data_IF_288177631444
#
_entry.id   IF_288177631444
#
_cell.length_a   1.000
_cell.length_b   1.000
_cell.length_c   1.000
_cell.angle_alpha   90.00
_cell.angle_beta   90.00
_cell.angle_gamma   90.00
#
_symmetry.space_group_name_H-M   'P 1'
#
loop_
_entity.id
_entity.type
_entity.pdbx_description
1 polymer ?
#
# COMPACT_ATOMS: atom_id res chain seq x y z
N UNK A 1 -22.03 -1.85 -31.81
CA UNK A 1 -21.88 -3.30 -31.48
C UNK A 1 -21.09 -3.99 -30.52
N UNK A 2 -21.98 -4.99 -29.75
CA UNK A 2 -20.85 -5.93 -28.93
C UNK A 2 -21.35 -7.34 -29.99
N UNK A 3 -19.66 -7.95 -30.13
CA UNK A 3 -19.89 -8.86 -30.83
C UNK A 3 -20.54 -10.37 -29.63
N UNK A 4 -21.05 -11.10 -29.78
CA UNK A 4 -21.54 -11.33 -28.90
C UNK A 4 -21.28 -13.54 -29.24
N UNK A 5 -20.39 -14.06 -29.24
CA UNK A 5 -20.37 -15.44 -29.64
C UNK A 5 -20.62 -16.71 -28.97
N UNK A 6 -21.61 -17.62 -29.59
CA UNK A 6 -22.37 -18.68 -29.10
C UNK A 6 -21.68 -19.52 -28.56
N UNK A 7 -21.87 -20.01 -26.85
CA UNK A 7 -21.30 -20.20 -26.03
C UNK A 7 -20.92 -21.48 -25.75
N UNK A 8 -21.28 -22.82 -26.22
CA UNK A 8 -20.85 -23.86 -25.95
C UNK A 8 -19.44 -24.64 -26.68
N UNK A 9 -18.95 -24.55 -27.66
CA UNK A 9 -17.95 -24.73 -28.41
C UNK A 9 -16.90 -24.33 -28.90
N UNK A 10 -17.41 -23.00 -28.50
CA UNK A 10 -16.20 -21.43 -29.12
C UNK A 10 -15.11 -20.84 -27.94
N UNK A 11 -15.12 -21.95 -26.83
CA UNK A 11 -14.81 -21.13 -25.40
C UNK A 11 -13.56 -21.61 -25.18
N UNK A 12 -12.71 -22.32 -26.63
CA UNK A 12 -11.31 -22.73 -26.47
C UNK A 12 -10.88 -21.53 -27.17
N UNK A 13 -11.67 -21.73 -28.76
CA UNK A 13 -11.00 -20.58 -29.73
C UNK A 13 -10.90 -18.90 -29.44
N UNK A 14 -12.07 -18.61 -28.89
CA UNK A 14 -12.13 -16.89 -27.92
C UNK A 14 -11.43 -16.73 -26.95
N UNK A 15 -10.96 -17.94 -26.15
CA UNK A 15 -9.93 -17.58 -25.54
C UNK A 15 -8.64 -17.53 -26.25
N UNK A 16 -8.07 -18.00 -26.86
CA UNK A 16 -7.31 -18.26 -27.58
C UNK A 16 -6.64 -16.44 -28.61
N UNK A 17 -8.03 -16.36 -29.26
CA UNK A 17 -8.34 -14.96 -29.90
C UNK A 17 -8.35 -13.73 -29.00
N UNK A 18 -8.85 -13.93 -27.55
CA UNK A 18 -8.67 -12.64 -26.48
C UNK A 18 -7.46 -12.64 -25.86
N UNK A 19 -6.67 -13.46 -26.16
CA UNK A 19 -5.08 -13.60 -25.71
C UNK A 19 -4.17 -12.95 -26.76
N UNK A 20 -4.48 -13.33 -28.00
CA UNK A 20 -3.50 -13.11 -28.99
C UNK A 20 -3.65 -11.69 -30.03
N UNK A 21 -5.45 -11.27 -29.89
CA UNK A 21 -5.42 -10.06 -30.42
C UNK A 21 -5.30 -8.59 -29.77
N UNK A 22 -4.85 -7.66 -29.76
CA UNK A 22 -5.33 -6.43 -28.73
C UNK A 22 -6.14 -6.23 -28.34
N UNK A 23 -6.72 -5.27 -27.45
CA UNK A 23 -7.73 -5.24 -26.99
C UNK A 23 -8.27 -3.76 -27.39
N UNK A 24 -7.27 -3.15 -27.90
CA UNK A 24 -8.16 -1.71 -29.01
C UNK A 24 -8.94 -3.14 -30.48
N UNK A 25 -8.36 -4.00 -31.04
CA UNK A 25 -8.89 -4.33 -32.28
C UNK A 25 -10.66 -4.71 -31.53
N UNK A 26 -10.62 -4.90 -30.56
CA UNK A 26 -12.05 -5.87 -29.96
C UNK A 26 -12.74 -4.03 -29.43
N UNK A 27 -12.52 -2.75 -29.60
CA UNK A 27 -12.83 -1.81 -28.95
C UNK A 27 -13.14 -1.05 -30.32
N UNK A 28 -12.37 -1.16 -31.29
CA UNK A 28 -12.37 0.08 -32.49
C UNK A 28 -13.23 -0.69 -33.47
N UNK A 29 -12.81 -0.33 -34.74
CA UNK A 29 -14.20 0.16 -35.68
C UNK A 29 -14.43 -1.67 -36.22
N UNK A 30 -15.58 -1.93 -36.40
CA UNK A 30 -15.86 -3.66 -37.26
C UNK A 30 -14.56 -3.99 -38.37
N UNK A 31 -14.20 -3.54 -39.28
CA UNK A 31 -12.87 -3.21 -39.98
C UNK A 31 -11.92 -3.72 -39.36
N UNK A 32 -11.14 -2.92 -38.47
CA UNK A 32 -9.93 -3.07 -37.67
C UNK A 32 -9.80 -4.81 -37.09
N UNK A 33 -11.65 -4.94 -36.30
CA UNK A 33 -11.42 -6.37 -35.64
C UNK A 33 -11.11 -7.19 -36.49
N UNK A 34 -11.71 -7.05 -37.83
CA UNK A 34 -12.22 -8.62 -38.85
C UNK A 34 -11.04 -7.96 -39.80
N UNK A 35 -9.77 -7.03 -39.95
CA UNK A 35 -8.66 -7.47 -40.13
C UNK A 35 -7.64 -7.79 -39.54
N UNK A 36 -7.43 -7.84 -38.33
CA UNK A 36 -6.80 -8.15 -37.34
C UNK A 36 -7.10 -8.99 -37.31
N UNK A 37 -8.61 -9.86 -37.16
CA UNK A 37 -8.34 -11.42 -36.95
C UNK A 37 -8.61 -12.33 -38.20
N UNK A 38 -8.36 -12.00 -39.25
CA UNK A 38 -7.79 -12.40 -40.49
C UNK A 38 -6.76 -12.95 -40.86
N UNK A 39 -5.51 -11.19 -40.13
CA UNK A 39 -4.50 -12.45 -40.00
C UNK A 39 -3.95 -13.04 -39.56
N UNK A 40 -4.59 -12.97 -37.81
CA UNK A 40 -4.80 -14.13 -36.94
C UNK A 40 -4.54 -15.73 -37.66
N UNK A 41 -5.74 -15.79 -38.16
CA UNK A 41 -6.09 -16.91 -39.00
C UNK A 41 -5.32 -17.17 -39.60
N UNK A 42 -4.76 -16.37 -40.67
CA UNK A 42 -3.83 -16.84 -41.74
C UNK A 42 -2.42 -17.05 -40.99
N UNK A 43 -2.33 -16.68 -40.19
CA UNK A 43 -0.52 -16.93 -39.45
C UNK A 43 -0.75 -17.90 -38.98
N UNK A 44 -2.25 -18.21 -38.05
CA UNK A 44 -2.12 -19.45 -37.77
C UNK A 44 -2.28 -20.77 -38.38
N UNK A 45 -2.71 -20.63 -39.86
CA UNK A 45 -2.83 -21.50 -40.96
C UNK A 45 -1.25 -21.59 -41.50
N UNK A 46 -0.92 -20.76 -41.70
CA UNK A 46 0.25 -20.78 -42.15
C UNK A 46 1.58 -21.71 -41.10
N UNK A 47 1.62 -21.02 -40.20
CA UNK A 47 2.18 -21.59 -39.03
C UNK A 47 2.26 -23.25 -38.91
N UNK A 48 0.94 -23.83 -38.69
CA UNK A 48 0.27 -25.06 -38.38
C UNK A 48 0.44 -25.81 -39.66
N UNK A 49 -0.09 -25.36 -41.09
CA UNK A 49 0.10 -26.40 -42.47
C UNK A 49 1.73 -26.30 -42.67
N UNK A 50 2.46 -25.22 -42.55
CA UNK A 50 3.80 -25.23 -42.65
C UNK A 50 4.62 -26.47 -42.12
N UNK A 51 4.43 -26.53 -40.66
CA UNK A 51 5.04 -27.98 -40.16
C UNK A 51 4.73 -28.98 -41.06
N UNK A 52 3.79 -29.40 -41.19
CA UNK A 52 3.03 -30.80 -42.21
C UNK A 52 3.56 -30.41 -43.42
N UNK A 53 3.95 -29.74 -44.08
CA UNK A 53 4.33 -29.08 -45.74
C UNK A 53 5.85 -29.62 -45.21
N UNK A 54 6.56 -29.08 -44.31
CA UNK A 54 7.97 -29.06 -43.97
C UNK A 54 8.63 -30.52 -44.02
N UNK A 55 7.95 -31.24 -43.23
CA UNK A 55 8.24 -32.80 -42.49
C UNK A 55 8.45 -33.54 -44.09
N UNK A 56 7.51 -33.84 -44.85
CA UNK A 56 7.67 -34.54 -46.06
C UNK A 56 8.82 -34.06 -47.17
N UNK A 57 8.54 -33.17 -47.27
CA UNK A 57 10.19 -31.93 -47.80
C UNK A 57 11.33 -32.40 -47.72
N UNK A 58 11.15 -32.50 -46.56
CA UNK A 58 12.27 -32.79 -46.01
C UNK A 58 13.09 -34.17 -45.92
N UNK A 59 12.37 -35.00 -45.57
CA UNK A 59 12.46 -36.33 -45.60
C UNK A 59 12.51 -36.86 -47.39
N UNK A 60 11.69 -36.56 -48.01
CA UNK A 60 12.22 -36.69 -49.44
C UNK A 60 13.92 -36.61 -49.84
N UNK A 61 13.88 -34.77 -49.65
CA UNK A 61 15.42 -34.44 -50.10
C UNK A 61 16.84 -34.74 -49.19
N UNK A 62 16.35 -35.35 -47.73
CA UNK A 62 17.40 -35.84 -47.14
C UNK A 62 17.41 -37.27 -48.08
N UNK A 63 16.53 -37.79 -48.26
CA UNK A 63 16.72 -39.44 -49.08
C UNK A 63 16.81 -39.13 -50.60
N UNK A 64 17.10 -38.13 -51.22
CA UNK A 64 17.57 -38.02 -52.43
C UNK A 64 19.04 -36.92 -52.26
N UNK A 65 19.77 -36.82 -51.21
CA UNK A 65 21.20 -36.54 -50.85
C UNK A 65 21.00 -34.89 -51.60
N UNK A 66 19.80 -33.97 -51.46
CA UNK A 66 19.66 -32.98 -51.76
C UNK A 66 19.86 -31.92 -50.65
N UNK A 67 21.19 -31.73 -50.34
CA UNK A 67 21.47 -31.13 -48.62
C UNK A 67 21.00 -29.34 -48.72
N UNK A 68 21.59 -28.72 -50.08
CA UNK A 68 20.93 -27.49 -50.46
C UNK A 68 19.20 -26.97 -50.08
N UNK A 69 18.28 -28.36 -50.45
CA UNK A 69 17.28 -27.75 -50.42
C UNK A 69 16.54 -28.15 -49.16
N UNK A 70 16.89 -29.38 -48.30
CA UNK A 70 17.29 -29.71 -46.63
C UNK A 70 17.18 -27.96 -45.98
N UNK A 71 18.73 -27.11 -46.49
CA UNK A 71 19.15 -26.41 -45.79
C UNK A 71 17.83 -25.08 -46.05
N UNK A 72 17.72 -25.00 -47.08
CA UNK A 72 16.67 -23.76 -47.43
C UNK A 72 15.40 -23.80 -46.74
N UNK A 73 14.77 -24.62 -47.28
CA UNK A 73 13.50 -25.02 -46.26
C UNK A 73 13.15 -25.04 -44.75
N UNK A 74 14.08 -25.48 -44.57
CA UNK A 74 14.43 -25.22 -43.22
C UNK A 74 14.84 -23.87 -42.44
N UNK A 75 15.55 -23.08 -42.98
CA UNK A 75 15.92 -21.57 -43.07
C UNK A 75 14.46 -21.06 -43.20
N UNK A 76 13.72 -21.01 -44.30
CA UNK A 76 12.81 -20.69 -44.64
C UNK A 76 11.64 -20.67 -43.24
N UNK A 77 11.30 -21.81 -42.79
CA UNK A 77 10.49 -22.07 -41.92
C UNK A 77 11.07 -21.81 -40.27
N UNK A 78 12.13 -21.45 -40.39
CA UNK A 78 12.85 -20.74 -39.19
C UNK A 78 12.47 -19.77 -38.97
N UNK A 79 12.95 -18.90 -40.49
CA UNK A 79 12.56 -17.22 -40.78
C UNK A 79 10.96 -16.93 -40.16
N UNK A 80 10.13 -17.81 -40.80
CA UNK A 80 8.41 -17.71 -40.75
C UNK A 80 8.47 -17.71 -38.66
N UNK A 81 8.66 -18.36 -38.31
CA UNK A 81 8.43 -19.10 -36.78
C UNK A 81 9.09 -17.83 -35.64
N UNK A 82 10.57 -16.91 -35.98
CA UNK A 82 10.89 -15.89 -35.60
C UNK A 82 10.09 -15.11 -35.76
N UNK A 83 9.09 -14.56 -37.02
CA UNK A 83 8.19 -13.26 -37.29
C UNK A 83 6.96 -13.48 -36.55
N UNK A 84 6.48 -14.95 -36.27
CA UNK A 84 5.24 -14.60 -35.38
C UNK A 84 5.39 -15.42 -33.89
N UNK A 85 6.91 -15.39 -33.23
CA UNK A 85 6.41 -15.74 -31.92
C UNK A 85 7.35 -14.71 -31.40
N UNK A 86 8.11 -13.85 -32.28
CA UNK A 86 8.82 -12.40 -31.54
C UNK A 86 7.93 -11.18 -31.09
N UNK A 87 6.70 -10.74 -32.26
CA UNK A 87 5.76 -9.62 -32.23
C UNK A 87 4.97 -10.39 -30.67
N UNK A 88 4.45 -11.95 -30.94
CA UNK A 88 3.82 -12.45 -29.88
C UNK A 88 4.45 -12.30 -28.38
N UNK A 89 5.90 -12.84 -28.49
CA UNK A 89 6.63 -11.84 -27.12
C UNK A 89 6.52 -11.17 -26.69
N UNK A 90 7.08 -10.15 -27.59
CA UNK A 90 6.88 -8.21 -27.16
C UNK A 90 5.35 -7.64 -26.44
N UNK A 91 4.55 -8.42 -27.25
CA UNK A 91 3.46 -7.93 -27.24
C UNK A 91 2.63 -8.39 -25.55
N UNK A 92 3.34 -9.74 -24.83
CA UNK A 92 2.94 -10.73 -23.94
C UNK A 92 4.00 -9.59 -23.25
N UNK A 93 4.93 -9.17 -23.11
CA UNK A 93 5.61 -8.37 -22.49
C UNK A 93 5.06 -7.00 -21.97
N UNK A 94 4.83 -6.58 -22.92
CA UNK A 94 4.24 -5.01 -22.96
C UNK A 94 3.08 -4.70 -21.91
N UNK A 95 2.17 -5.70 -22.51
CA UNK A 95 0.98 -5.75 -21.16
C UNK A 95 0.96 -6.19 -20.03
N UNK A 96 2.01 -6.75 -19.73
CA UNK A 96 2.38 -7.23 -18.02
C UNK A 96 3.21 -6.14 -17.47
N UNK A 97 4.11 -5.06 -18.18
CA UNK A 97 4.66 -4.14 -18.18
C UNK A 97 3.79 -2.80 -18.06
N UNK A 98 2.72 -2.89 -19.22
CA UNK A 98 1.74 -1.80 -18.57
C UNK A 98 0.74 -1.93 -17.48
N UNK A 99 0.20 -3.42 -17.18
CA UNK A 99 -0.21 -3.81 -15.75
C UNK A 99 0.37 -3.27 -14.69
N UNK A 100 1.95 -3.20 -14.63
CA UNK A 100 2.72 -3.18 -13.53
C UNK A 100 2.84 -1.65 -12.97
N UNK A 101 2.50 -0.65 -14.56
CA UNK A 101 2.80 0.60 -14.60
C UNK A 101 1.45 1.28 -13.72
N UNK A 102 0.49 1.13 -14.44
CA UNK A 102 -1.10 1.53 -13.79
C UNK A 102 -1.35 0.80 -12.45
N UNK A 103 -0.75 -0.11 -12.00
CA UNK A 103 -1.20 -0.87 -10.71
C UNK A 103 -0.25 0.27 -9.60
N UNK A 104 1.15 0.82 -10.34
CA UNK A 104 2.24 1.86 -9.29
C UNK A 104 1.56 2.80 -9.36
N UNK A 105 1.00 3.58 -11.05
CA UNK A 105 0.01 4.77 -10.43
C UNK A 105 -0.70 4.98 -10.05
N UNK A 106 -2.09 3.50 -10.02
CA UNK A 106 -3.29 3.84 -9.12
C UNK A 106 -2.76 4.14 -7.81
N UNK A 107 -1.60 3.32 -6.64
CA UNK A 107 -1.57 3.27 -5.50
C UNK A 107 -0.53 4.84 -5.44
N UNK A 108 0.37 5.65 -6.22
CA UNK A 108 1.03 6.76 -5.97
C UNK A 108 -0.20 7.96 -5.81
N UNK A 109 -1.23 7.84 -6.72
CA UNK A 109 -2.35 8.72 -7.40
C UNK A 109 -3.33 8.49 -6.10
N UNK A 110 -3.99 7.33 -5.33
CA UNK A 110 -4.69 7.41 -4.01
C UNK A 110 -3.79 7.66 -2.64
N UNK A 111 -2.77 8.09 -3.15
CA UNK A 111 -1.84 8.55 -2.14
C UNK A 111 -1.94 10.23 -2.36
N UNK A 112 -1.87 10.49 -3.31
CA UNK A 112 -1.90 12.48 -3.37
C UNK A 112 -3.29 12.19 -3.30
N UNK A 113 -4.54 11.66 -3.72
CA UNK A 113 -5.98 12.44 -3.53
C UNK A 113 -5.94 12.34 -2.61
N UNK A 114 -5.30 11.14 -0.97
CA UNK A 114 -6.09 11.42 0.29
C UNK A 114 -4.79 12.76 0.51
N UNK A 115 -3.42 12.88 0.52
CA UNK A 115 -2.85 14.17 0.66
C UNK A 115 -3.51 15.74 -0.04
N UNK A 116 -3.93 15.35 -1.00
CA UNK A 116 -4.43 16.71 -1.79
C UNK A 116 -6.23 16.97 -1.24
N UNK A 117 -6.95 16.46 -0.70
CA UNK A 117 -7.91 16.22 0.38
C UNK A 117 -7.75 16.64 1.42
N UNK A 118 -6.47 16.24 2.27
CA UNK A 118 -6.87 16.52 3.61
C UNK A 118 -5.76 17.98 3.27
N UNK A 119 -4.98 18.48 2.21
CA UNK A 119 -4.37 19.95 2.13
C UNK A 119 -5.41 20.86 2.11
N UNK A 120 -6.28 20.67 0.69
CA UNK A 120 -7.47 21.48 0.40
C UNK A 120 -8.57 21.59 1.50
N UNK A 121 -8.67 20.61 2.66
CA UNK A 121 -9.56 20.96 4.18
C UNK A 121 -8.73 21.61 4.60
N UNK A 122 -7.51 21.14 5.18
CA UNK A 122 -6.71 22.01 6.44
C UNK A 122 -6.40 23.73 5.56
N UNK A 123 -6.18 23.59 4.54
CA UNK A 123 -6.12 25.25 3.73
C UNK A 123 -7.77 25.96 4.01
N UNK A 124 -8.36 25.12 3.71
CA UNK A 124 -9.89 26.11 3.86
C UNK A 124 -10.64 25.83 5.17
N UNK A 125 -10.02 25.44 6.31
CA UNK A 125 -10.58 25.80 7.59
C UNK A 125 -10.76 26.77 8.15
N UNK A 126 -12.28 27.06 8.32
CA UNK A 126 -12.73 28.20 8.71
C UNK A 126 -12.23 28.57 9.78
N UNK A 127 -11.82 29.89 9.76
CA UNK A 127 -11.61 30.47 12.00
C UNK A 127 -10.89 29.60 12.40
N UNK A 128 -9.58 28.55 11.58
CA UNK A 128 -8.98 28.14 12.08
C UNK A 128 -7.76 28.06 11.80
N UNK A 129 -6.87 27.62 12.53
CA UNK A 129 -5.52 26.57 11.69
C UNK A 129 -5.30 25.26 12.27
N UNK A 130 -4.93 24.44 11.16
CA UNK A 130 -4.70 22.87 11.52
C UNK A 130 -2.96 22.47 11.55
N UNK A 131 -2.00 22.33 12.99
CA UNK A 131 -1.58 22.29 13.28
C UNK A 131 -0.60 21.12 13.51
N UNK A 132 -0.03 20.03 12.73
CA UNK A 132 0.84 19.01 13.12
C UNK A 132 1.56 19.40 13.73
N UNK A 133 2.41 18.89 15.34
CA UNK A 133 3.08 18.92 16.06
C UNK A 133 3.62 17.48 16.47
N UNK A 134 5.02 17.57 16.90
CA UNK A 134 5.87 16.22 17.04
C UNK A 134 6.22 16.13 18.30
N UNK A 135 6.59 15.40 19.21
CA UNK A 135 7.03 15.26 20.68
C UNK A 135 7.96 16.24 20.75
N UNK A 136 8.96 17.03 20.60
CA UNK A 136 9.43 18.21 20.59
C UNK A 136 8.68 19.30 20.31
N UNK A 137 7.57 19.54 20.17
CA UNK A 137 7.20 20.36 20.18
C UNK A 137 6.85 21.42 18.72
N UNK A 138 7.57 20.37 17.99
CA UNK A 138 7.73 21.17 16.63
C UNK A 138 6.63 20.81 16.02
N UNK A 139 6.76 22.42 14.55
CA UNK A 139 5.40 22.08 13.70
C UNK A 139 6.21 21.17 12.89
N UNK A 140 5.33 19.70 12.56
CA UNK A 140 5.20 19.46 11.11
C UNK A 140 5.02 19.86 9.67
N UNK A 141 3.27 20.11 9.78
CA UNK A 141 2.31 20.96 9.30
C UNK A 141 1.97 22.17 9.85
N UNK A 142 1.73 23.17 9.20
CA UNK A 142 0.75 24.13 9.44
C UNK A 142 -0.51 24.50 8.40
N UNK A 143 -1.46 25.10 8.41
CA UNK A 143 -2.09 25.01 6.95
C UNK A 143 -3.66 25.68 7.55
N UNK A 144 -4.35 26.53 7.12
CA UNK A 144 -5.64 27.22 7.31
C UNK A 144 -5.54 28.79 7.28
N UNK A 145 -6.87 29.05 7.59
CA UNK A 145 -6.83 30.65 6.91
C UNK A 145 -6.64 31.95 7.50
N UNK A 146 -6.58 31.10 9.16
CA UNK A 146 -6.06 32.54 10.16
C UNK A 146 -4.26 32.29 10.23
N UNK A 147 -3.42 31.27 10.34
CA UNK A 147 -2.08 31.44 9.60
C UNK A 147 -1.85 32.50 8.52
N UNK A 148 -2.72 32.10 7.62
CA UNK A 148 -2.31 33.72 6.43
C UNK A 148 -2.78 34.84 6.74
N UNK A 149 -4.11 35.45 7.80
CA UNK A 149 -4.03 36.83 8.48
C UNK A 149 -2.97 36.74 9.19
N UNK A 150 -2.72 36.17 9.85
CA UNK A 150 -1.52 36.55 10.80
C UNK A 150 -0.16 36.66 10.50
N UNK A 151 0.22 36.21 8.78
CA UNK A 151 0.88 36.79 8.37
C UNK A 151 2.19 35.62 8.39
N UNK A 152 1.73 34.33 9.13
CA UNK A 152 2.39 33.27 9.37
C UNK A 152 2.22 32.24 8.45
N UNK A 153 3.59 32.06 7.33
CA UNK A 153 3.30 30.54 6.19
C UNK A 153 3.70 29.67 6.94
N UNK A 154 2.88 28.47 6.50
CA UNK A 154 3.29 27.31 6.90
C UNK A 154 4.85 26.67 6.67
N UNK A 155 5.60 27.16 5.46
CA UNK A 155 7.09 26.73 5.60
C UNK A 155 7.98 27.65 6.44
N UNK A 156 7.76 28.84 6.92
CA UNK A 156 8.23 29.21 7.74
C UNK A 156 8.00 28.58 9.54
N UNK A 157 6.89 28.14 9.42
CA UNK A 157 6.35 27.39 10.94
C UNK A 157 7.27 26.00 11.15
N UNK A 158 7.12 25.29 10.03
CA UNK A 158 7.48 23.80 9.66
C UNK A 158 9.27 23.78 10.30
N UNK A 159 9.49 22.92 11.22
CA UNK A 159 10.92 22.47 11.94
C UNK A 159 11.06 23.49 13.19
N UNK A 160 10.38 24.66 13.32
CA UNK A 160 10.57 25.52 14.67
C UNK A 160 9.23 24.59 15.98
N UNK A 161 10.06 25.46 17.07
CA UNK A 161 9.02 24.88 18.03
C UNK A 161 8.21 25.98 18.29
N UNK A 162 6.74 25.80 18.92
CA UNK A 162 5.80 26.38 19.69
C UNK A 162 6.87 27.41 20.32
N UNK A 163 7.61 27.37 21.17
CA UNK A 163 8.13 28.39 21.77
C UNK A 163 8.82 29.73 21.39
N UNK A 164 9.21 28.75 20.43
CA UNK A 164 9.75 30.00 19.30
C UNK A 164 9.07 31.29 18.37
N UNK A 165 7.94 30.23 18.02
CA UNK A 165 7.06 30.81 17.54
C UNK A 165 6.00 31.76 17.98
N UNK A 166 5.10 30.91 19.09
CA UNK A 166 4.22 31.58 20.10
C UNK A 166 4.46 31.36 21.23
N UNK A 167 5.44 32.00 22.30
CA UNK A 167 5.52 31.76 23.39
C UNK A 167 4.87 32.59 24.30
N UNK A 168 4.25 33.26 24.09
CA UNK A 168 2.44 33.67 24.77
C UNK A 168 1.37 32.59 25.39
N UNK A 169 1.97 31.74 24.37
CA UNK A 169 0.61 30.42 24.38
C UNK A 169 1.20 29.06 24.55
N UNK A 170 2.50 29.38 24.31
CA UNK A 170 3.24 27.70 24.34
C UNK A 170 3.42 27.25 25.59
N UNK A 171 3.26 27.79 26.57
CA UNK A 171 2.72 27.10 28.19
C UNK A 171 1.81 26.43 28.21
N UNK A 172 0.40 26.82 27.18
CA UNK A 172 -1.14 26.21 27.15
C UNK A 172 -0.66 24.85 26.28
N UNK A 173 -0.38 25.54 25.30
CA UNK A 173 -0.18 24.50 24.06
C UNK A 173 0.61 22.93 25.02
N UNK A 174 1.60 23.15 25.07
CA UNK A 174 2.53 22.36 26.32
C UNK A 174 1.96 21.33 26.94
N UNK A 175 0.47 22.29 28.05
CA UNK A 175 -0.31 21.76 28.82
C UNK A 175 -1.25 20.65 28.16
N UNK A 176 -2.06 21.22 27.26
CA UNK A 176 -3.00 20.43 26.39
C UNK A 176 -2.47 19.08 25.32
N UNK A 177 -1.27 19.32 24.70
CA UNK A 177 -0.52 18.33 24.37
C UNK A 177 -0.11 17.75 25.02
N UNK A 178 0.50 18.07 26.30
CA UNK A 178 0.93 16.84 27.63
C UNK A 178 -0.11 16.12 27.94
N UNK A 179 -1.07 16.25 27.67
CA UNK A 179 -2.12 15.39 28.11
C UNK A 179 -2.10 14.29 27.12
N UNK A 180 -2.11 14.82 25.67
CA UNK A 180 -2.15 13.94 24.88
C UNK A 180 -0.95 12.83 24.68
N UNK A 181 0.40 13.34 24.99
CA UNK A 181 1.34 12.86 25.61
C UNK A 181 1.62 11.63 26.46
N UNK A 182 0.78 12.06 27.56
CA UNK A 182 0.34 11.24 28.62
C UNK A 182 -0.05 9.54 27.94
N UNK A 183 0.48 8.85 28.53
CA UNK A 183 -0.28 7.62 28.65
C UNK A 183 -1.06 7.37 29.29
N UNK A 184 -2.28 7.06 29.26
CA UNK A 184 -3.89 6.99 30.10
C UNK A 184 -4.10 5.63 30.04
N UNK A 185 -4.25 4.88 30.57
CA UNK A 185 -4.69 3.64 30.91
C UNK A 185 -5.42 3.60 31.75
N UNK A 186 -6.84 3.03 31.57
CA UNK A 186 -7.91 2.46 32.22
C UNK A 186 -8.09 1.03 32.80
N UNK A 187 -8.03 0.40 33.83
CA UNK A 187 -7.71 -0.67 34.76
C UNK A 187 -9.31 -0.83 35.68
N UNK A 188 -9.61 -2.23 35.21
CA UNK A 188 -10.83 -2.98 36.20
C UNK A 188 -9.99 -3.39 37.11
N UNK A 189 -11.12 -3.78 38.42
CA UNK A 189 -11.15 -4.48 39.64
C UNK A 189 -9.81 -5.77 39.57
N UNK A 190 -10.25 -6.55 38.33
CA UNK A 190 -9.36 -7.71 38.58
C UNK A 190 -8.33 -7.39 37.47
N UNK A 191 -7.60 -5.97 37.06
CA UNK A 191 -6.49 -6.23 36.06
C UNK A 191 -7.01 -5.78 34.64
N UNK A 192 -8.00 -6.29 34.46
CA UNK A 192 -8.25 -5.95 33.01
C UNK A 192 -7.78 -4.42 32.19
N UNK A 193 -7.35 -4.58 31.55
CA UNK A 193 -7.26 -3.34 30.78
C UNK A 193 -8.59 -3.08 30.36
N UNK A 194 -9.96 -1.66 30.51
CA UNK A 194 -10.60 -1.62 30.04
C UNK A 194 -9.98 -0.61 28.41
N UNK A 195 -9.38 0.54 28.73
CA UNK A 195 -9.10 1.50 28.18
C UNK A 195 -7.76 2.15 27.80
N UNK A 196 -7.11 2.44 26.52
CA UNK A 196 -5.89 3.22 26.35
C UNK A 196 -5.95 3.98 25.67
N UNK A 197 -4.94 4.89 25.94
CA UNK A 197 -4.67 6.11 24.62
C UNK A 197 -3.65 5.59 23.90
N UNK A 198 -3.23 6.34 22.41
CA UNK A 198 -2.43 6.28 21.74
C UNK A 198 -0.93 6.59 22.51
N UNK A 199 -1.14 7.15 23.24
CA UNK A 199 0.55 7.47 23.98
C UNK A 199 0.73 6.11 24.76
N UNK A 200 -0.15 5.68 25.53
CA UNK A 200 0.63 4.44 26.37
C UNK A 200 0.91 3.43 25.44
N UNK A 201 0.23 3.34 24.43
CA UNK A 201 0.31 2.07 23.29
C UNK A 201 2.26 2.46 22.68
N UNK A 202 2.62 3.45 22.14
CA UNK A 202 3.52 3.96 22.13
C UNK A 202 4.74 4.11 22.84
N UNK A 203 4.45 3.71 24.25
CA UNK A 203 5.53 4.22 25.06
C UNK A 203 5.39 2.79 25.74
N UNK A 204 4.72 2.10 25.20
CA UNK A 204 4.77 0.44 25.50
C UNK A 204 5.77 -0.41 24.64
N UNK A 205 5.41 0.23 23.36
CA UNK A 205 6.54 0.03 22.02
C UNK A 205 5.61 -1.26 21.45
N UNK A 206 3.72 -1.05 22.03
CA UNK A 206 3.20 -2.06 21.41
C UNK A 206 2.65 -2.72 19.85
N UNK A 207 2.49 -3.31 18.95
CA UNK A 207 2.54 -3.37 18.13
C UNK A 207 1.06 -2.90 17.56
N UNK A 208 0.15 -3.14 18.75
CA UNK A 208 -1.44 -2.50 18.23
C UNK A 208 -2.14 -2.03 20.02
N UNK A 209 -3.22 -1.11 19.53
CA UNK A 209 -4.08 -0.95 20.87
C UNK A 209 -4.66 -2.50 21.10
N UNK A 210 -5.10 -3.06 20.56
CA UNK A 210 -5.91 -4.30 20.42
C UNK A 210 -4.83 -5.17 21.72
N UNK A 211 -3.27 -5.23 21.23
CA UNK A 211 -2.51 -6.19 21.72
C UNK A 211 -2.30 -5.52 23.21
N UNK A 212 -2.54 -4.63 23.69
CA UNK A 212 -2.54 -4.06 25.03
C UNK A 212 -3.59 -4.22 25.87
N UNK A 213 -4.68 -3.99 25.06
CA UNK A 213 -5.84 -4.90 25.91
C UNK A 213 -6.43 -6.09 26.41
N UNK A 214 -6.15 -6.67 25.29
CA UNK A 214 -5.77 -8.31 25.45
C UNK A 214 -4.55 -8.72 26.67
N UNK A 215 -4.07 -8.06 26.96
CA UNK A 215 -2.78 -8.17 28.48
C UNK A 215 -3.69 -7.47 29.72
N UNK A 216 -3.57 -8.25 31.20
CA UNK A 216 -3.94 -8.02 31.98
C UNK A 216 -2.47 -7.00 33.55
N UNK A 217 -3.15 -5.86 33.56
CA UNK A 217 -2.07 -5.19 34.50
C UNK A 217 -1.61 -5.82 35.88
N UNK A 218 -2.36 -7.30 36.59
CA UNK A 218 -2.14 -7.86 37.50
C UNK A 218 -1.17 -9.04 37.04
N UNK A 219 -1.33 -9.67 36.19
CA UNK A 219 -1.86 -11.02 35.78
C UNK A 219 -0.39 -11.37 34.70
N UNK A 220 -0.01 -10.27 33.58
CA UNK A 220 0.93 -10.44 32.92
C UNK A 220 2.64 -9.88 33.52
N UNK A 221 3.42 -11.56 33.38
CA UNK A 221 4.57 -11.21 34.00
C UNK A 221 5.40 -10.28 33.18
N UNK A 222 5.01 -9.51 31.94
CA UNK A 222 5.66 -8.61 31.44
C UNK A 222 5.44 -7.00 31.28
N UNK A 223 4.02 -6.70 32.30
CA UNK A 223 3.64 -5.36 32.68
C UNK A 223 3.03 -5.85 34.31
N UNK A 224 4.76 -6.40 34.80
CA UNK A 224 4.79 -6.19 36.47
C UNK A 224 5.45 -4.63 36.43
N UNK A 225 4.95 -3.59 36.49
CA UNK A 225 5.13 -2.13 36.82
C UNK A 225 5.46 -2.34 38.09
N UNK A 226 6.47 -2.68 38.68
CA UNK A 226 6.99 -3.05 39.93
C UNK A 226 6.57 -2.19 40.79
N UNK A 227 5.39 -3.04 42.04
CA UNK A 227 4.80 -2.38 43.16
C UNK A 227 3.31 -1.68 42.68
N UNK A 228 3.05 -1.92 41.41
CA UNK A 228 1.87 -0.87 40.82
C UNK A 228 0.45 -1.67 41.06
N UNK A 229 0.72 -2.72 41.03
CA UNK A 229 -0.39 -3.90 41.81
C UNK A 229 -1.22 -3.19 43.32
N UNK A 230 -0.33 -3.09 43.64
CA UNK A 230 -0.43 -3.16 45.74
C UNK A 230 -1.31 -1.68 45.50
N UNK A 231 -0.49 -0.66 45.08
CA UNK A 231 -0.78 1.10 45.12
C UNK A 231 -2.05 1.16 44.02
N UNK A 232 -2.18 0.25 42.99
CA UNK A 232 -3.63 0.64 42.26
C UNK A 232 -5.09 0.03 43.10
N UNK A 233 -4.98 -1.03 43.58
CA UNK A 233 -5.12 -1.70 44.67
C UNK A 233 -5.59 -0.62 45.99
N UNK A 234 -4.92 -0.24 46.31
CA UNK A 234 -4.67 0.46 47.67
C UNK A 234 -5.55 1.99 47.13
N UNK A 235 -5.53 2.67 45.90
CA UNK A 235 -6.09 3.66 45.10
C UNK A 235 -7.47 3.06 45.24
N UNK A 236 -7.50 1.89 44.44
CA UNK A 236 -9.29 1.41 44.72
C UNK A 236 -10.00 1.19 45.69
N UNK A 237 -9.47 0.91 47.14
CA UNK A 237 -9.82 0.74 48.09
C UNK A 237 -10.09 1.59 48.89
N UNK A 238 -8.82 2.57 49.04
CA UNK A 238 -8.88 4.11 50.03
C UNK A 238 -9.26 5.47 49.35
N UNK A 239 -9.23 5.36 48.31
CA UNK A 239 -8.94 6.65 47.57
C UNK A 239 -7.68 6.94 47.08
N UNK A 240 -6.81 7.05 47.74
CA UNK A 240 -5.92 8.08 47.54
C UNK A 240 -4.77 7.73 46.19
N UNK A 241 -4.32 8.91 46.33
CA UNK A 241 -3.82 9.87 45.09
C UNK A 241 -2.19 9.55 45.34
N UNK A 242 -1.55 9.14 44.28
CA UNK A 242 -0.12 8.71 44.88
C UNK A 242 0.59 8.83 43.36
N UNK A 243 1.68 9.71 43.24
CA UNK A 243 2.77 9.25 42.16
C UNK A 243 4.13 8.60 42.42
N UNK A 244 4.61 7.54 41.48
CA UNK A 244 5.55 6.58 41.50
C UNK A 244 6.38 6.59 40.45
N UNK A 245 7.60 6.30 40.58
CA UNK A 245 8.27 6.25 39.54
C UNK A 245 9.26 4.86 39.28
N UNK A 246 8.58 4.26 38.40
CA UNK A 246 9.24 2.83 37.67
C UNK A 246 9.75 2.93 36.21
N UNK A 247 10.91 1.93 36.63
CA UNK A 247 11.65 1.58 35.57
C UNK A 247 10.60 -0.53 35.30
N UNK A 248 10.64 -0.45 33.88
CA UNK A 248 10.09 -1.39 33.62
C UNK A 248 10.33 -1.93 32.19
N UNK A 249 10.65 -3.09 32.08
CA UNK A 249 10.48 -3.93 30.44
C UNK A 249 8.89 -4.31 29.68
N UNK A 250 8.57 -3.63 28.91
CA UNK A 250 7.04 -4.33 28.29
C UNK A 250 7.60 -5.39 27.59
N UNK A 251 6.02 -6.02 27.89
CA UNK A 251 6.30 -7.38 26.81
C UNK A 251 7.10 -7.57 25.49
N UNK A 252 7.56 -6.12 24.82
CA UNK A 252 7.55 -5.73 23.69
C UNK A 252 9.08 -5.65 23.67
N UNK A 253 9.78 -5.59 24.56
CA UNK A 253 11.30 -5.54 25.16
C UNK A 253 11.67 -4.47 24.71
N UNK A 254 10.55 -2.93 25.27
CA UNK A 254 10.94 -1.79 25.30
C UNK A 254 11.19 -1.27 26.82
N UNK A 255 12.01 -1.34 27.10
CA UNK A 255 12.67 -0.22 28.34
C UNK A 255 12.46 0.87 28.83
N UNK A 256 11.34 1.21 29.68
CA UNK A 256 10.63 2.38 29.43
C UNK A 256 11.29 2.97 31.39
N UNK A 257 10.71 4.08 31.71
CA UNK A 257 11.06 4.94 32.93
C UNK A 257 9.80 5.36 32.78
N UNK A 258 8.64 5.26 33.69
CA UNK A 258 7.61 6.09 33.72
C UNK A 258 7.66 6.63 35.18
N UNK A 259 6.68 7.60 34.93
CA UNK A 259 5.80 8.30 36.43
C UNK A 259 4.78 8.21 36.35
N UNK A 260 4.12 7.19 36.75
CA UNK A 260 2.65 7.26 37.01
C UNK A 260 2.04 7.53 37.85
N UNK A 261 0.78 8.59 38.06
CA UNK A 261 0.20 9.02 38.61
C UNK A 261 -0.95 8.01 39.16
N UNK A 262 -1.41 6.82 40.37
CA UNK A 262 -2.78 6.60 40.61
C UNK A 262 -4.00 7.16 41.32
N UNK A 263 -5.19 8.13 40.46
CA UNK A 263 -6.29 8.47 40.91
C UNK A 263 -7.22 8.65 40.43
#
# INVERSE_FOLDING_TARGET
MRFTFPERHVNHWARLERRFMPASAWAGDPLTFWRERILFIICFLVSTLGVVVLIPSITLAFLEGLWTVVVLDTAAYLFQLIDTLVPLAIALMLNDLKKALSKEQETSASMRESQSRYRTLAKNFPNGALCLIDHDFRFLAADGQELQKHRLSSDRLIGRTVDQVMPEIAGIIRTECARVFQGIITVARDGAIIDVNSAFVEILGAPSRQAVLEANAFRSPHIQLTRFPDQLKDCMDHGSSGAHETSFTSSWNTSVYLRCATC
#
